data_IF_433260920798
#
_entry.id   IF_433260920798
#
_cell.length_a   1.000
_cell.length_b   1.000
_cell.length_c   1.000
_cell.angle_alpha   90.00
_cell.angle_beta   90.00
_cell.angle_gamma   90.00
#
_symmetry.space_group_name_H-M   'P 1'
#
loop_
_entity.id
_entity.type
_entity.pdbx_description
1 polymer ?
#
# COMPACT_ATOMS: atom_id res chain seq x y z
N UNK A 1 21.70 -8.41 -15.47
CA UNK A 1 21.64 -9.98 -16.51
C UNK A 1 20.94 -11.03 -15.16
N UNK A 2 21.79 -11.36 -14.53
CA UNK A 2 21.23 -12.46 -13.46
C UNK A 2 19.90 -12.34 -12.87
N UNK A 3 19.04 -11.04 -12.37
CA UNK A 3 17.77 -11.26 -11.97
C UNK A 3 16.72 -11.72 -13.55
N UNK A 4 17.33 -11.51 -15.03
CA UNK A 4 16.66 -12.30 -15.65
C UNK A 4 16.86 -13.98 -16.17
N UNK A 5 17.76 -14.13 -15.86
CA UNK A 5 18.34 -15.60 -15.52
C UNK A 5 17.33 -16.58 -14.73
N UNK A 6 17.21 -15.30 -13.50
CA UNK A 6 16.43 -16.05 -12.28
C UNK A 6 14.62 -15.97 -12.79
N UNK A 7 14.44 -15.01 -13.85
CA UNK A 7 13.22 -15.17 -14.07
C UNK A 7 12.70 -15.84 -15.29
N UNK A 8 13.69 -15.85 -16.55
CA UNK A 8 13.64 -17.14 -17.15
C UNK A 8 13.32 -18.54 -16.64
N UNK A 9 14.85 -18.57 -15.69
CA UNK A 9 14.64 -19.87 -14.99
C UNK A 9 13.04 -20.49 -14.10
N UNK A 10 12.91 -19.63 -13.16
CA UNK A 10 11.70 -19.21 -12.64
C UNK A 10 10.40 -20.17 -13.34
N UNK A 11 10.17 -19.12 -14.68
CA UNK A 11 9.07 -19.18 -15.57
C UNK A 11 8.97 -20.21 -16.68
N UNK A 12 9.85 -20.87 -16.71
CA UNK A 12 10.30 -22.14 -17.54
C UNK A 12 10.64 -21.34 -19.06
N UNK A 13 11.20 -20.17 -19.54
CA UNK A 13 11.09 -19.50 -20.80
C UNK A 13 12.21 -20.14 -21.75
N UNK A 14 12.68 -20.85 -21.28
CA UNK A 14 13.80 -21.70 -22.15
C UNK A 14 13.52 -22.78 -22.93
N UNK A 15 13.77 -23.16 -24.42
CA UNK A 15 13.16 -24.51 -24.95
C UNK A 15 13.82 -25.71 -24.20
N UNK A 16 12.75 -26.35 -23.63
CA UNK A 16 12.75 -27.33 -22.64
C UNK A 16 13.42 -28.55 -23.33
N UNK A 17 13.61 -28.65 -24.32
CA UNK A 17 13.64 -29.93 -25.49
C UNK A 17 15.07 -29.78 -25.60
N UNK A 18 16.06 -29.12 -25.16
CA UNK A 18 17.27 -29.17 -25.11
C UNK A 18 18.47 -28.87 -24.08
N UNK A 19 17.65 -28.79 -23.13
CA UNK A 19 18.49 -28.02 -22.31
C UNK A 19 19.51 -29.97 -21.62
N UNK A 20 20.92 -29.31 -21.88
CA UNK A 20 22.23 -30.56 -21.25
C UNK A 20 22.82 -29.65 -20.38
N UNK A 21 23.89 -30.17 -19.48
CA UNK A 21 24.72 -29.86 -18.52
C UNK A 21 26.11 -29.39 -19.54
N UNK A 22 26.86 -28.75 -19.31
CA UNK A 22 28.23 -28.32 -19.58
C UNK A 22 28.66 -29.38 -20.24
N UNK A 23 28.65 -30.63 -19.31
CA UNK A 23 29.29 -31.66 -19.57
C UNK A 23 28.61 -32.72 -20.93
N UNK A 24 27.00 -32.12 -21.82
CA UNK A 24 26.58 -32.77 -21.76
C UNK A 24 25.16 -34.08 -21.46
N UNK A 25 24.96 -33.97 -20.47
CA UNK A 25 24.10 -34.67 -19.81
C UNK A 25 23.13 -34.06 -20.19
N UNK A 26 21.64 -34.60 -20.65
CA UNK A 26 20.12 -34.19 -20.50
C UNK A 26 19.86 -33.77 -19.64
N UNK A 27 19.20 -32.48 -19.05
CA UNK A 27 18.30 -32.05 -17.87
C UNK A 27 16.93 -31.98 -18.68
N UNK A 28 15.91 -32.20 -17.76
CA UNK A 28 14.65 -31.86 -17.43
C UNK A 28 14.79 -31.26 -16.21
N UNK A 29 13.54 -29.89 -16.40
CA UNK A 29 13.75 -29.78 -15.44
C UNK A 29 12.20 -29.81 -14.80
N UNK A 30 11.87 -30.78 -13.59
CA UNK A 30 10.56 -30.97 -13.24
C UNK A 30 9.86 -29.78 -12.51
N UNK A 31 10.40 -29.53 -11.37
CA UNK A 31 10.25 -28.34 -10.71
C UNK A 31 11.13 -27.22 -10.63
N UNK A 32 11.65 -26.14 -10.91
CA UNK A 32 12.26 -25.15 -10.69
C UNK A 32 12.67 -24.70 -9.44
N UNK A 33 11.95 -25.11 -8.39
CA UNK A 33 12.33 -24.84 -7.15
C UNK A 33 11.35 -23.03 -6.62
N UNK A 34 11.42 -23.12 -5.41
CA UNK A 34 10.85 -21.67 -4.81
C UNK A 34 11.74 -20.66 -4.24
N UNK A 35 11.49 -19.75 -5.45
CA UNK A 35 12.54 -18.49 -5.10
C UNK A 35 12.67 -18.15 -3.77
N UNK A 36 13.86 -18.23 -3.57
CA UNK A 36 14.57 -17.60 -1.54
C UNK A 36 14.74 -15.78 -2.31
N UNK A 37 14.46 -15.01 -1.33
CA UNK A 37 14.55 -13.83 -1.46
C UNK A 37 15.40 -13.35 0.44
N UNK A 38 16.04 -14.37 0.84
CA UNK A 38 17.14 -13.85 1.89
C UNK A 38 18.31 -15.07 1.62
N UNK A 39 19.23 -14.89 2.84
CA UNK A 39 20.18 -15.42 2.64
C UNK A 39 20.67 -17.45 2.20
N UNK A 40 21.27 -17.61 1.40
CA UNK A 40 21.80 -19.10 1.08
C UNK A 40 21.05 -19.10 -0.57
N UNK A 41 21.30 -20.54 -1.20
CA UNK A 41 20.91 -20.61 -2.86
C UNK A 41 19.37 -19.91 -2.75
N UNK A 42 19.54 -19.47 -4.35
CA UNK A 42 18.12 -18.24 -5.19
C UNK A 42 17.04 -19.07 -5.03
N UNK A 43 16.86 -20.50 -5.68
CA UNK A 43 15.55 -21.82 -5.33
C UNK A 43 15.95 -22.80 -4.32
N UNK A 44 15.09 -23.56 -3.54
CA UNK A 44 14.85 -24.04 -2.54
C UNK A 44 14.01 -25.29 -3.39
N UNK A 45 14.15 -26.82 -2.74
CA UNK A 45 12.95 -27.62 -3.32
C UNK A 45 12.93 -27.76 -5.12
N UNK A 46 13.64 -27.62 -5.62
CA UNK A 46 14.07 -27.30 -7.17
C UNK A 46 14.18 -29.38 -7.25
N UNK A 47 13.37 -30.20 -8.56
CA UNK A 47 13.29 -31.12 -8.71
C UNK A 47 13.86 -31.09 -10.39
N UNK A 48 14.86 -31.72 -10.39
CA UNK A 48 15.65 -32.19 -11.61
C UNK A 48 16.12 -33.10 -11.95
N UNK A 49 15.77 -33.66 -13.16
CA UNK A 49 16.04 -34.86 -13.81
C UNK A 49 17.11 -34.69 -14.96
N UNK A 50 18.39 -35.15 -14.28
CA UNK A 50 20.01 -35.26 -14.57
C UNK A 50 20.75 -36.53 -15.29
N UNK A 51 20.48 -36.59 -16.29
CA UNK A 51 21.24 -38.24 -17.23
C UNK A 51 20.57 -39.36 -16.28
N UNK A 52 19.01 -39.20 -16.72
CA UNK A 52 17.90 -40.23 -16.16
C UNK A 52 17.64 -40.13 -14.65
N UNK A 53 18.52 -39.55 -13.87
CA UNK A 53 18.70 -39.45 -12.31
C UNK A 53 17.67 -37.97 -12.49
N UNK A 54 16.82 -38.25 -10.96
CA UNK A 54 15.96 -36.98 -10.16
C UNK A 54 16.67 -36.72 -8.99
N UNK A 55 16.87 -35.74 -8.78
CA UNK A 55 17.49 -34.67 -7.99
C UNK A 55 17.06 -34.10 -7.49
N UNK A 56 16.62 -33.75 -6.02
CA UNK A 56 15.92 -32.80 -5.23
C UNK A 56 16.95 -32.05 -3.97
N UNK A 57 16.99 -30.93 -4.60
CA UNK A 57 17.99 -30.02 -3.85
C UNK A 57 17.79 -28.31 -4.61
N UNK A 58 18.35 -27.69 -3.66
CA UNK A 58 18.48 -26.29 -4.53
C UNK A 58 18.99 -25.81 -5.46
N UNK A 59 18.90 -24.84 -6.05
CA UNK A 59 19.31 -24.10 -7.46
C UNK A 59 20.01 -22.74 -7.32
N UNK A 60 21.17 -22.40 -7.61
CA UNK A 60 22.19 -21.24 -7.93
C UNK A 60 21.89 -20.48 -8.97
N UNK A 61 22.08 -19.27 -8.98
CA UNK A 61 22.24 -18.82 -10.42
C UNK A 61 22.99 -17.54 -10.61
N UNK A 62 23.84 -17.36 -11.51
CA UNK A 62 25.03 -16.29 -11.44
C UNK A 62 25.18 -15.65 -12.85
N UNK A 63 25.13 -14.38 -13.54
CA UNK A 63 25.55 -14.00 -14.58
C UNK A 63 27.07 -14.87 -15.30
N UNK A 64 27.70 -14.79 -14.58
CA UNK A 64 28.81 -15.71 -14.80
C UNK A 64 29.35 -17.14 -13.44
N UNK A 65 29.67 -17.97 -14.03
CA UNK A 65 30.44 -19.14 -13.58
C UNK A 65 31.08 -18.95 -12.21
N UNK A 66 32.23 -17.99 -12.51
CA UNK A 66 33.27 -17.55 -11.84
C UNK A 66 32.90 -16.44 -10.53
N UNK A 67 31.26 -16.56 -10.38
CA UNK A 67 30.41 -15.33 -9.74
C UNK A 67 30.43 -16.36 -8.05
N UNK A 68 30.45 -17.77 -8.83
CA UNK A 68 30.23 -18.66 -7.72
C UNK A 68 31.94 -18.27 -6.69
N UNK A 69 32.60 -18.39 -6.72
CA UNK A 69 33.99 -18.00 -6.35
C UNK A 69 34.22 -17.06 -5.41
N UNK A 70 33.88 -15.75 -5.93
CA UNK A 70 33.36 -14.86 -6.18
C UNK A 70 32.71 -14.26 -4.97
N UNK A 71 31.90 -14.75 -4.69
CA UNK A 71 30.78 -15.27 -3.66
C UNK A 71 31.44 -15.75 -2.08
N UNK A 72 32.27 -16.61 -2.89
CA UNK A 72 32.93 -17.86 -1.55
C UNK A 72 31.47 -18.84 -1.47
N UNK A 73 31.00 -19.26 -2.32
CA UNK A 73 29.62 -20.30 -2.00
C UNK A 73 30.21 -21.56 -2.16
N UNK A 74 31.83 -21.76 -3.05
CA UNK A 74 32.82 -22.92 -2.64
C UNK A 74 33.23 -23.54 -1.26
N UNK A 75 32.82 -22.53 -0.24
CA UNK A 75 33.64 -22.32 1.28
C UNK A 75 32.32 -22.13 2.11
N UNK A 76 30.84 -21.74 1.67
CA UNK A 76 29.73 -22.23 2.51
C UNK A 76 28.94 -22.91 2.72
N UNK A 77 28.57 -23.94 3.75
CA UNK A 77 27.95 -24.86 3.90
C UNK A 77 26.45 -24.90 3.43
N UNK A 78 25.69 -23.74 3.55
CA UNK A 78 24.52 -23.50 2.78
C UNK A 78 24.47 -23.62 1.57
N UNK A 79 25.59 -23.47 0.66
CA UNK A 79 25.49 -23.89 -0.78
C UNK A 79 25.79 -25.98 -1.28
N UNK A 80 26.06 -26.14 0.18
CA UNK A 80 26.28 -27.98 -0.26
C UNK A 80 25.02 -28.67 -0.61
N UNK A 81 23.72 -27.91 -0.68
CA UNK A 81 22.46 -28.30 -0.94
C UNK A 81 22.29 -28.43 -2.45
N UNK A 82 23.30 -27.61 -3.39
CA UNK A 82 23.28 -26.96 -4.66
C UNK A 82 23.38 -27.99 -5.20
N UNK A 83 21.86 -28.27 -6.03
CA UNK A 83 22.02 -29.74 -7.16
C UNK A 83 22.74 -29.13 -8.80
N UNK A 84 22.10 -28.16 -9.06
CA UNK A 84 22.54 -27.56 -10.50
C UNK A 84 22.69 -26.02 -10.36
N UNK A 85 23.84 -25.64 -10.87
CA UNK A 85 24.38 -23.98 -11.07
C UNK A 85 23.86 -23.50 -12.30
N UNK A 86 23.24 -22.86 -12.56
CA UNK A 86 22.43 -22.11 -13.52
C UNK A 86 23.27 -20.54 -14.32
N UNK A 87 23.89 -20.96 -15.25
CA UNK A 87 24.69 -19.41 -15.31
C UNK A 87 24.64 -18.70 -17.16
N UNK A 88 24.50 -17.81 -17.41
CA UNK A 88 24.42 -17.35 -18.36
C UNK A 88 26.08 -17.19 -19.00
N UNK A 89 27.04 -17.28 -18.64
CA UNK A 89 28.30 -17.48 -19.30
C UNK A 89 28.99 -18.67 -18.26
N UNK A 90 29.67 -19.43 -18.80
CA UNK A 90 30.28 -20.95 -18.50
C UNK A 90 31.78 -20.36 -18.63
N UNK A 91 32.23 -19.89 -17.71
CA UNK A 91 33.81 -19.49 -17.38
C UNK A 91 34.84 -20.27 -16.43
N UNK A 92 34.31 -20.85 -15.71
CA UNK A 92 34.88 -21.66 -14.39
C UNK A 92 33.81 -22.88 -14.29
N UNK A 93 35.04 -24.14 -13.88
CA UNK A 93 34.28 -24.88 -12.95
C UNK A 93 34.10 -24.96 -11.76
N UNK A 94 32.43 -25.22 -11.24
CA UNK A 94 32.79 -25.08 -9.77
C UNK A 94 32.45 -26.51 -8.93
N UNK A 95 32.78 -26.32 -7.73
CA UNK A 95 32.45 -27.70 -6.81
C UNK A 95 32.44 -27.26 -5.43
N UNK A 96 31.56 -27.79 -5.16
CA UNK A 96 31.18 -28.15 -3.46
C UNK A 96 32.44 -27.60 -2.40
N UNK A 97 32.03 -27.03 -1.24
CA UNK A 97 32.48 -27.40 0.00
C UNK A 97 33.72 -28.81 -0.04
N UNK A 98 33.31 -29.77 -0.30
CA UNK A 98 33.36 -31.27 -0.08
C UNK A 98 34.46 -31.35 -1.53
N UNK A 99 34.93 -30.36 -2.71
CA UNK A 99 35.58 -30.97 -3.55
C UNK A 99 34.29 -31.66 -4.45
N UNK A 100 33.31 -31.98 -4.51
CA UNK A 100 33.00 -32.67 -5.57
C UNK A 100 32.09 -31.60 -6.62
N UNK A 101 32.10 -31.99 -8.35
CA UNK A 101 31.83 -31.04 -8.96
C UNK A 101 29.93 -30.84 -9.24
N UNK A 102 29.94 -29.45 -8.99
CA UNK A 102 28.31 -29.04 -9.49
C UNK A 102 28.07 -29.22 -10.43
N UNK A 103 26.80 -29.95 -11.24
CA UNK A 103 26.46 -29.98 -12.88
C UNK A 103 25.95 -28.47 -12.85
N UNK A 104 26.26 -27.77 -13.91
CA UNK A 104 26.14 -26.92 -14.64
C UNK A 104 25.23 -26.72 -15.85
N UNK A 105 24.41 -25.48 -15.88
CA UNK A 105 23.79 -25.08 -17.04
C UNK A 105 24.13 -24.09 -17.61
N UNK A 106 24.55 -24.12 -18.79
CA UNK A 106 24.61 -22.79 -19.62
C UNK A 106 23.05 -22.26 -19.92
N UNK A 107 22.74 -21.43 -19.40
CA UNK A 107 21.15 -20.29 -19.89
C UNK A 107 20.97 -19.71 -20.69
N UNK A 108 20.38 -19.68 -21.84
CA UNK A 108 20.43 -18.74 -22.71
C UNK A 108 18.77 -17.91 -22.92
N UNK A 109 19.05 -16.66 -22.53
CA UNK A 109 17.76 -16.10 -22.77
C UNK A 109 17.58 -15.72 -23.73
N UNK A 110 15.89 -16.44 -24.52
CA UNK A 110 15.66 -16.09 -25.56
C UNK A 110 15.45 -14.78 -26.11
N UNK A 111 16.16 -14.64 -26.89
CA UNK A 111 16.17 -12.97 -27.95
C UNK A 111 14.86 -12.64 -27.59
N UNK A 112 13.70 -13.30 -28.11
CA UNK A 112 12.65 -12.37 -28.16
C UNK A 112 12.09 -11.61 -26.93
N UNK A 113 12.58 -12.53 -25.53
CA UNK A 113 12.29 -12.32 -24.37
C UNK A 113 13.25 -11.26 -24.03
N UNK A 114 14.29 -11.59 -24.26
CA UNK A 114 15.37 -10.08 -23.97
C UNK A 114 15.23 -8.51 -24.51
N UNK A 115 15.49 -9.01 -25.82
CA UNK A 115 14.08 -7.30 -26.72
C UNK A 115 13.27 -6.55 -25.41
N UNK A 116 11.88 -7.48 -25.53
CA UNK A 116 10.87 -6.69 -24.64
C UNK A 116 11.19 -6.57 -23.10
N UNK A 117 12.42 -7.37 -22.62
CA UNK A 117 12.74 -6.74 -21.36
C UNK A 117 13.56 -5.49 -21.48
N UNK A 118 14.59 -5.43 -21.80
CA UNK A 118 15.18 -4.00 -22.78
C UNK A 118 14.08 -3.07 -22.43
N UNK A 119 13.48 -3.26 -23.78
CA UNK A 119 11.98 -2.42 -24.03
C UNK A 119 11.32 -2.10 -22.78
N UNK A 120 11.14 -2.76 -22.00
CA UNK A 120 10.27 -2.29 -20.09
C UNK A 120 10.90 -1.64 -19.85
N UNK A 121 12.22 -1.95 -19.53
CA UNK A 121 13.14 -1.68 -18.54
C UNK A 121 14.26 -0.23 -18.63
N UNK A 122 14.44 -0.03 -20.33
CA UNK A 122 15.02 1.06 -21.00
C UNK A 122 13.66 1.98 -20.63
N UNK A 123 12.73 2.34 -20.49
CA UNK A 123 11.90 3.36 -20.85
C UNK A 123 11.30 4.40 -19.48
N UNK A 124 12.36 5.79 -19.72
CA UNK A 124 12.27 6.16 -18.45
C UNK A 124 10.35 7.06 -18.14
N UNK A 125 9.54 6.11 -18.31
CA UNK A 125 7.94 6.93 -18.57
C UNK A 125 7.98 5.93 -17.45
N UNK A 126 6.14 7.13 -17.06
CA UNK A 126 5.43 6.53 -15.47
C UNK A 126 5.37 5.09 -15.83
N UNK A 127 4.60 4.87 -16.68
CA UNK A 127 4.40 3.02 -16.71
C UNK A 127 5.03 2.80 -17.92
N UNK A 128 6.00 1.85 -17.40
CA UNK A 128 6.51 1.23 -18.94
C UNK A 128 6.15 0.81 -20.50
N UNK A 129 4.73 -0.47 -19.80
CA UNK A 129 4.16 -1.13 -20.38
C UNK A 129 3.03 -0.63 -21.40
N UNK A 130 2.70 0.58 -20.90
CA UNK A 130 1.18 1.66 -21.17
C UNK A 130 0.66 1.14 -22.61
N UNK A 131 1.35 1.20 -23.11
CA UNK A 131 1.26 1.27 -24.63
C UNK A 131 0.86 -0.25 -25.61
N UNK A 132 1.05 -1.21 -24.36
CA UNK A 132 0.86 -2.69 -24.41
C UNK A 132 -0.19 -3.56 -23.77
N UNK A 133 -0.54 -2.69 -22.66
CA UNK A 133 -1.44 -3.48 -21.40
C UNK A 133 -2.67 -4.15 -21.99
N UNK A 134 -3.22 -3.46 -23.23
CA UNK A 134 -4.62 -3.70 -24.33
C UNK A 134 -3.75 -5.22 -25.11
N UNK A 135 -2.67 -5.75 -25.18
CA UNK A 135 -2.40 -7.03 -25.38
C UNK A 135 -2.65 -7.85 -24.52
N UNK A 136 -2.99 -7.99 -23.04
CA UNK A 136 -3.31 -8.91 -21.52
C UNK A 136 -4.64 -8.79 -22.08
N UNK A 137 -4.43 -10.39 -21.92
CA UNK A 137 -5.96 -10.63 -21.43
C UNK A 137 -6.90 -10.50 -20.61
N UNK A 138 -8.32 -9.91 -20.95
CA UNK A 138 -9.11 -9.16 -20.12
C UNK A 138 -9.47 -9.99 -18.26
N UNK A 139 -8.99 -11.27 -18.55
CA UNK A 139 -9.31 -12.06 -17.71
C UNK A 139 -7.90 -12.19 -16.74
N UNK A 140 -7.03 -12.19 -17.35
CA UNK A 140 -5.41 -11.83 -16.70
C UNK A 140 -5.46 -10.80 -16.02
N UNK A 141 -6.13 -9.39 -16.71
CA UNK A 141 -5.75 -7.86 -16.23
C UNK A 141 -6.77 -8.16 -14.68
N UNK A 142 -7.44 -8.22 -14.99
CA UNK A 142 -8.65 -8.40 -13.95
C UNK A 142 -8.30 -9.47 -12.56
N UNK A 143 -8.14 -10.51 -12.93
CA UNK A 143 -6.94 -11.18 -11.53
C UNK A 143 -5.81 -10.57 -11.44
N UNK A 144 -5.42 -10.20 -11.49
CA UNK A 144 -4.23 -9.18 -11.78
C UNK A 144 -4.90 -7.83 -10.67
N UNK A 145 -5.61 -6.90 -10.84
CA UNK A 145 -6.65 -6.50 -10.57
C UNK A 145 -6.71 -6.41 -9.21
N UNK A 146 -7.15 -7.59 -8.68
CA UNK A 146 -7.79 -8.14 -7.47
C UNK A 146 -7.01 -8.79 -6.52
N UNK A 147 -5.62 -9.13 -7.23
CA UNK A 147 -4.27 -9.25 -6.46
C UNK A 147 -3.76 -8.19 -5.81
N UNK A 148 -3.76 -7.26 -7.06
CA UNK A 148 -2.93 -5.30 -6.40
C UNK A 148 -4.39 -4.71 -5.40
N UNK A 149 -5.54 -5.36 -5.44
CA UNK A 149 -6.27 -4.78 -4.25
C UNK A 149 -6.00 -5.64 -3.08
N UNK A 150 -5.67 -6.65 -2.92
CA UNK A 150 -5.49 -7.09 -1.93
C UNK A 150 -4.37 -7.34 -1.36
N UNK A 151 -3.33 -7.05 -1.91
CA UNK A 151 -1.47 -6.50 -1.38
C UNK A 151 -1.97 -4.92 -0.82
N UNK A 152 -2.64 -3.92 -1.55
CA UNK A 152 -2.65 -2.32 -0.99
C UNK A 152 -3.38 -2.66 0.35
N UNK A 153 -4.44 -3.76 0.41
CA UNK A 153 -5.58 -3.58 1.65
C UNK A 153 -4.62 -3.94 3.13
N UNK A 154 -3.80 -5.19 2.12
CA UNK A 154 -2.68 -6.11 3.20
C UNK A 154 -1.29 -4.89 3.64
N UNK A 155 -0.79 -3.77 3.22
CA UNK A 155 0.27 -3.08 3.30
C UNK A 155 -0.40 -2.25 3.91
N UNK A 156 -1.68 -1.59 4.20
CA UNK A 156 -2.23 -0.57 4.99
C UNK A 156 -2.96 -0.86 6.45
N UNK A 157 -3.01 -2.55 6.02
CA UNK A 157 -2.91 -3.61 7.46
C UNK A 157 -1.92 -3.47 8.59
N UNK A 158 -0.84 -3.43 7.80
CA UNK A 158 0.34 -3.62 8.54
C UNK A 158 0.85 -2.03 9.28
N UNK A 159 0.30 -1.41 8.85
CA UNK A 159 0.12 0.51 9.75
C UNK A 159 -0.83 0.20 10.90
N UNK A 160 -1.84 -0.20 10.83
CA UNK A 160 -2.85 -0.59 11.15
C UNK A 160 -2.72 -1.33 12.59
N UNK A 161 -1.71 -2.29 12.71
CA UNK A 161 -1.61 -3.55 13.80
C UNK A 161 -0.16 -3.01 14.15
N UNK A 162 0.26 -2.30 13.68
CA UNK A 162 1.34 -1.75 14.56
C UNK A 162 0.92 -0.44 15.53
N UNK A 163 -0.61 0.01 14.82
CA UNK A 163 -0.83 0.92 16.25
C UNK A 163 -1.81 0.20 17.23
N UNK A 164 -2.33 -0.74 16.50
CA UNK A 164 -3.15 -1.77 17.76
C UNK A 164 -1.68 -2.36 18.55
N UNK A 165 -1.20 -2.71 18.57
CA UNK A 165 0.38 -3.44 19.33
C UNK A 165 0.16 -2.06 20.31
N UNK A 166 0.71 -1.10 19.84
CA UNK A 166 1.17 0.37 20.75
C UNK A 166 -0.36 0.50 21.13
N UNK A 167 -1.35 0.68 21.03
CA UNK A 167 -2.44 0.75 22.10
C UNK A 167 -2.84 0.17 22.47
N UNK A 168 -2.49 -0.98 22.82
CA UNK A 168 -3.07 -2.48 23.95
C UNK A 168 -4.68 -2.66 22.72
N UNK A 169 -4.60 -3.15 21.87
CA UNK A 169 -5.54 -3.37 20.76
C UNK A 169 -7.29 -2.78 21.37
N UNK A 170 -7.04 -1.26 21.38
CA UNK A 170 -7.88 -0.36 21.65
C UNK A 170 -8.47 0.19 19.88
N UNK A 171 -9.43 -0.43 19.19
CA UNK A 171 -9.64 -0.34 17.96
C UNK A 171 -10.41 1.05 18.13
N UNK A 172 -11.26 1.62 19.32
CA UNK A 172 -11.60 2.89 19.01
C UNK A 172 -10.70 3.89 18.80
N UNK A 173 -9.57 3.80 20.15
CA UNK A 173 -8.21 5.08 19.53
C UNK A 173 -7.77 4.69 18.51
N UNK A 174 -7.70 3.47 18.23
CA UNK A 174 -6.80 3.53 16.90
C UNK A 174 -7.77 4.38 15.91
N UNK A 175 -8.99 3.82 15.88
CA UNK A 175 -9.49 4.44 14.36
C UNK A 175 -9.73 6.06 15.01
N UNK A 176 -9.65 6.58 16.11
CA UNK A 176 -9.75 8.10 15.89
C UNK A 176 -8.53 8.58 15.56
N UNK A 177 -7.38 8.06 15.62
CA UNK A 177 -6.28 8.69 15.10
C UNK A 177 -6.30 8.29 14.00
N UNK A 178 -6.31 7.43 13.47
CA UNK A 178 -6.42 7.67 11.87
C UNK A 178 -7.87 8.11 10.95
N UNK A 179 -8.74 8.27 11.53
CA UNK A 179 -9.77 8.64 11.20
C UNK A 179 -9.31 10.81 11.22
N UNK A 180 -9.01 11.18 12.30
CA UNK A 180 -8.00 12.06 12.62
C UNK A 180 -7.13 12.47 11.64
N UNK A 181 -6.01 11.87 11.44
CA UNK A 181 -5.31 12.22 9.92
C UNK A 181 -5.75 12.07 8.77
N UNK A 182 -6.64 11.40 8.94
CA UNK A 182 -7.03 11.39 6.78
C UNK A 182 -8.00 13.25 6.78
N UNK A 183 -8.33 13.77 8.15
CA UNK A 183 -8.47 14.50 7.84
C UNK A 183 -8.06 15.71 7.45
N UNK A 184 -6.49 15.72 7.43
CA UNK A 184 -5.62 16.28 7.33
C UNK A 184 -5.40 16.28 5.60
N UNK A 185 -6.02 15.55 4.99
CA UNK A 185 -6.02 15.47 3.29
C UNK A 185 -5.10 15.59 2.89
N UNK A 186 -3.63 14.92 3.22
CA UNK A 186 -2.59 14.68 2.69
C UNK A 186 -1.68 15.83 3.29
N UNK A 187 -2.01 16.65 3.31
CA UNK A 187 -1.01 17.71 3.44
C UNK A 187 -0.93 18.24 4.82
N UNK A 188 -1.72 18.09 5.56
CA UNK A 188 -1.82 18.36 7.14
C UNK A 188 -2.06 17.03 7.57
N UNK A 189 -1.89 15.82 6.97
CA UNK A 189 -2.23 14.30 7.65
C UNK A 189 -1.30 14.21 9.03
N UNK A 190 0.03 14.12 9.18
CA UNK A 190 1.14 14.07 9.43
C UNK A 190 0.26 15.18 11.16
N UNK A 191 0.22 16.06 10.65
CA UNK A 191 0.20 17.05 11.94
C UNK A 191 -1.48 17.04 12.83
N UNK A 192 -2.42 16.48 11.95
CA UNK A 192 -3.86 15.63 12.46
C UNK A 192 -3.59 14.33 12.81
N UNK A 193 -2.28 13.70 12.60
CA UNK A 193 -1.72 12.55 13.59
C UNK A 193 -1.63 12.57 14.91
N UNK A 194 -0.35 13.94 14.71
CA UNK A 194 -0.20 14.20 16.45
C UNK A 194 -0.76 15.01 16.69
N UNK A 195 -2.20 15.48 16.80
CA UNK A 195 -2.92 16.16 17.23
C UNK A 195 -3.84 14.49 17.79
N UNK A 196 -4.66 13.90 17.30
CA UNK A 196 -4.69 12.57 17.86
C UNK A 196 -3.97 12.02 19.00
N UNK A 197 -2.63 11.66 18.46
CA UNK A 197 -1.52 11.12 19.36
C UNK A 197 -1.52 12.22 20.74
N UNK A 198 -1.45 13.31 20.10
CA UNK A 198 -1.57 14.41 21.56
C UNK A 198 -2.50 14.03 22.50
N UNK A 199 -3.81 13.86 22.22
CA UNK A 199 -5.07 14.31 22.78
C UNK A 199 -6.25 12.57 22.49
N UNK A 200 -5.89 11.90 23.82
CA UNK A 200 -6.04 10.97 23.47
C UNK A 200 -8.12 10.89 23.10
N UNK A 201 -8.64 9.74 23.10
CA UNK A 201 -10.27 9.90 22.37
C UNK A 201 -10.67 10.03 24.35
N UNK A 202 -10.71 9.75 24.41
CA UNK A 202 -10.98 9.05 26.25
C UNK A 202 -11.33 10.64 26.81
N UNK A 203 -10.66 11.40 26.62
CA UNK A 203 -10.87 13.10 27.07
C UNK A 203 -11.83 13.77 26.27
N UNK A 204 -11.98 13.65 25.07
CA UNK A 204 -12.89 14.27 23.96
C UNK A 204 -13.96 13.57 24.97
N UNK A 205 -14.38 11.87 24.94
CA UNK A 205 -15.64 11.56 25.26
C UNK A 205 -16.25 11.87 26.85
N UNK A 206 -15.25 12.40 27.53
CA UNK A 206 -15.82 12.81 28.86
C UNK A 206 -16.14 13.81 29.28
N UNK A 207 -16.16 15.47 27.84
CA UNK A 207 -16.41 16.12 27.48
C UNK A 207 -17.47 16.38 26.94
N UNK A 208 -17.91 15.18 25.81
CA UNK A 208 -18.92 15.14 24.71
C UNK A 208 -20.29 15.78 24.96
N UNK A 209 -20.82 15.60 25.56
CA UNK A 209 -21.97 16.23 25.97
C UNK A 209 -21.77 17.96 25.95
N UNK A 210 -21.07 18.59 25.80
CA UNK A 210 -20.47 19.77 25.01
C UNK A 210 -20.01 20.39 24.08
N UNK A 211 -20.63 20.67 23.18
CA UNK A 211 -19.78 21.28 21.59
C UNK A 211 -18.75 22.13 22.05
N UNK A 212 -18.69 23.12 22.62
CA UNK A 212 -18.02 23.89 22.72
C UNK A 212 -16.65 23.47 23.71
N UNK A 213 -16.65 22.31 24.53
CA UNK A 213 -15.82 21.96 25.43
C UNK A 213 -15.03 20.88 24.20
N UNK A 214 -15.50 20.14 23.30
CA UNK A 214 -14.91 19.42 22.55
C UNK A 214 -14.59 19.96 21.35
N UNK A 215 -14.82 21.13 20.89
CA UNK A 215 -14.22 21.95 20.10
C UNK A 215 -13.03 22.66 20.70
N UNK A 216 -12.81 23.46 21.54
CA UNK A 216 -11.92 23.82 22.41
C UNK A 216 -10.74 22.79 22.75
N UNK A 217 -11.04 21.81 23.00
CA UNK A 217 -10.19 20.94 23.22
C UNK A 217 -9.00 20.00 21.62
N UNK A 218 -9.53 20.15 20.70
CA UNK A 218 -9.35 20.15 19.37
C UNK A 218 -8.56 21.07 19.03
N UNK A 219 -8.78 23.02 19.37
CA UNK A 219 -8.36 23.85 18.06
C UNK A 219 -7.63 24.22 19.29
N UNK A 220 -7.70 23.87 20.83
CA UNK A 220 -6.74 24.07 21.66
C UNK A 220 -5.43 23.33 21.78
N UNK A 221 -5.69 22.04 21.45
CA UNK A 221 -4.39 21.22 21.24
C UNK A 221 -4.07 21.47 19.91
N UNK A 222 -4.12 21.95 18.85
CA UNK A 222 -3.24 21.85 17.97
C UNK A 222 -2.82 23.75 18.16
N UNK A 223 -3.29 23.90 19.10
CA UNK A 223 -1.92 25.38 19.12
C UNK A 223 -2.80 26.34 18.40
N UNK A 224 -4.14 26.63 18.07
CA UNK A 224 -4.99 27.49 17.11
C UNK A 224 -6.16 28.63 18.40
N UNK A 225 -5.41 28.21 20.02
CA UNK A 225 -6.28 29.30 20.71
C UNK A 225 -5.10 29.57 21.74
N UNK A 226 -3.89 29.90 21.32
CA UNK A 226 -2.62 30.89 21.89
C UNK A 226 -2.92 32.00 22.00
N UNK A 227 -3.38 32.33 20.86
CA UNK A 227 -3.25 34.35 20.96
C UNK A 227 -4.20 34.95 21.78
N UNK A 228 -4.24 36.07 21.84
CA UNK A 228 -5.42 36.86 22.12
C UNK A 228 -6.53 37.20 20.94
N UNK A 229 -7.32 36.43 20.90
CA UNK A 229 -8.54 36.45 20.13
C UNK A 229 -9.59 37.58 19.82
N UNK A 230 -9.71 38.18 19.11
CA UNK A 230 -11.02 39.52 18.78
C UNK A 230 -12.22 39.27 19.26
N UNK A 231 -12.66 37.57 18.66
CA UNK A 231 -13.85 37.73 18.71
C UNK A 231 -14.56 36.82 20.15
N UNK A 232 -15.63 36.67 20.39
CA UNK A 232 -16.12 36.33 21.67
C UNK A 232 -16.35 35.08 21.45
N UNK A 233 -16.52 34.05 20.24
CA UNK A 233 -16.27 33.16 19.98
C UNK A 233 -14.77 32.08 20.40
N UNK A 234 -13.81 32.68 19.71
CA UNK A 234 -12.35 32.57 20.20
C UNK A 234 -12.06 32.59 21.65
N UNK A 235 -12.45 34.06 22.11
CA UNK A 235 -12.18 33.58 23.88
C UNK A 235 -13.12 32.36 24.48
N UNK A 236 -14.40 32.22 24.14
CA UNK A 236 -15.25 31.25 24.38
C UNK A 236 -13.95 29.83 24.94
N UNK A 237 -13.83 29.23 23.46
CA UNK A 237 -13.29 28.05 23.29
C UNK A 237 -11.82 28.49 23.72
N UNK A 238 -10.95 29.71 23.81
CA UNK A 238 -9.82 29.40 24.91
C UNK A 238 -9.95 29.32 26.08
N UNK A 239 -11.09 30.34 26.95
CA UNK A 239 -11.02 30.19 28.31
C UNK A 239 -11.78 28.23 28.47
N UNK A 240 -12.54 27.19 27.66
CA UNK A 240 -12.86 26.21 27.81
C UNK A 240 -11.37 25.28 27.75
N UNK A 241 -10.73 25.76 26.70
CA UNK A 241 -9.15 24.98 26.69
C UNK A 241 -8.41 25.35 28.08
N UNK A 242 -8.26 26.07 28.11
CA UNK A 242 -7.12 26.91 30.00
C UNK A 242 -7.68 25.99 30.86
N UNK A 243 -9.35 25.59 30.70
CA UNK A 243 -9.36 24.53 32.12
C UNK A 243 -9.27 22.93 31.73
N UNK A 244 -9.60 22.83 30.84
CA UNK A 244 -9.28 21.48 29.77
C UNK A 244 -8.09 21.25 30.00
N UNK A 245 -7.56 21.88 29.55
CA UNK A 245 -5.91 21.45 29.81
C UNK A 245 -5.30 21.71 30.83
N UNK A 246 -5.47 21.97 31.86
CA UNK A 246 -5.33 22.08 33.54
C UNK A 246 -5.92 20.87 33.86
N UNK A 247 -6.99 20.86 33.75
CA UNK A 247 -8.15 19.03 33.86
C UNK A 247 -7.21 17.83 33.54
N UNK A 248 -6.45 17.89 32.57
CA UNK A 248 -6.19 16.70 31.56
C UNK A 248 -4.47 16.39 31.32
N UNK A 249 -4.26 17.85 31.78
CA UNK A 249 -2.36 18.06 31.78
C UNK A 249 -1.91 18.10 30.31
N UNK A 250 -2.98 18.75 30.03
CA UNK A 250 -2.56 18.75 28.15
C UNK A 250 -1.15 19.61 27.76
N UNK A 251 -0.16 19.40 26.68
CA UNK A 251 0.05 20.24 26.09
C UNK A 251 0.30 20.66 24.41
N UNK A 252 -0.50 21.78 24.47
CA UNK A 252 -0.76 22.17 22.85
C UNK A 252 0.13 21.76 22.44
N UNK A 253 0.18 21.42 20.60
CA UNK A 253 1.29 21.29 19.93
C UNK A 253 1.33 23.15 19.22
N UNK A 254 2.42 23.21 18.09
CA UNK A 254 2.42 24.77 17.69
C UNK A 254 1.57 24.69 16.45
N UNK A 255 0.54 25.52 16.27
CA UNK A 255 -0.09 25.94 15.60
C UNK A 255 0.66 25.59 13.86
N UNK A 256 1.78 26.38 13.70
CA UNK A 256 2.37 26.35 12.72
C UNK A 256 2.68 24.89 11.72
N UNK A 257 2.10 23.97 12.17
CA UNK A 257 2.08 22.26 11.70
C UNK A 257 1.30 22.42 11.01
N UNK A 258 -0.35 23.35 11.11
CA UNK A 258 -1.51 23.10 10.41
C UNK A 258 -1.02 24.02 9.13
N UNK A 259 -0.74 23.51 8.10
CA UNK A 259 -0.96 23.95 7.21
C UNK A 259 -2.30 24.87 6.09
N UNK A 260 -2.14 26.08 5.89
CA UNK A 260 -3.18 26.26 4.72
C UNK A 260 -2.86 27.31 3.50
N UNK A 261 -1.88 27.37 3.97
CA UNK A 261 -1.11 27.97 1.90
C UNK A 261 -1.44 27.00 1.47
N UNK A 262 -1.98 27.81 0.08
CA UNK A 262 -2.59 27.26 -1.16
C UNK A 262 -3.39 26.06 -1.28
N UNK A 263 -3.84 25.95 -0.08
CA UNK A 263 -5.33 25.22 -0.05
C UNK A 263 -6.37 25.49 -0.30
N UNK A 264 -7.27 25.22 -0.87
CA UNK A 264 -9.04 25.39 -0.60
C UNK A 264 -9.70 25.53 0.58
N UNK A 265 -10.14 26.92 0.80
CA UNK A 265 -10.40 27.05 2.07
C UNK A 265 -12.06 26.34 2.98
N UNK A 266 -12.15 25.26 1.86
CA UNK A 266 -13.03 24.64 2.41
C UNK A 266 -12.48 22.98 2.59
N UNK A 267 -10.94 23.19 2.94
CA UNK A 267 -10.04 22.32 3.45
C UNK A 267 -9.02 22.93 4.52
N UNK A 268 -8.99 24.01 5.17
CA UNK A 268 -8.25 24.87 5.67
C UNK A 268 -8.06 23.95 6.88
N UNK A 269 -7.06 23.55 7.98
CA UNK A 269 -7.27 23.09 8.97
C UNK A 269 -8.50 23.44 10.17
N UNK A 270 -8.74 24.69 10.33
CA UNK A 270 -10.45 25.00 11.19
C UNK A 270 -11.32 24.58 10.46
N UNK A 271 -11.76 24.50 9.15
CA UNK A 271 -12.73 23.96 8.81
C UNK A 271 -12.37 22.37 9.10
N UNK A 272 -11.63 21.55 9.09
CA UNK A 272 -11.67 20.41 9.23
C UNK A 272 -11.41 20.16 10.73
N UNK A 273 -11.29 20.67 11.45
CA UNK A 273 -10.73 20.64 12.92
C UNK A 273 -12.77 20.53 13.60
N UNK A 274 -13.22 21.71 12.77
CA UNK A 274 -14.55 21.73 13.27
C UNK A 274 -15.57 20.28 12.79
N UNK A 275 -15.30 20.20 12.06
CA UNK A 275 -16.04 19.20 11.47
C UNK A 275 -15.83 17.31 12.05
N UNK A 276 -14.68 17.62 12.80
CA UNK A 276 -14.01 16.56 12.85
C UNK A 276 -14.67 16.46 14.61
N UNK A 277 -14.79 17.99 15.00
CA UNK A 277 -15.47 18.20 16.93
C UNK A 277 -17.24 17.80 16.38
N UNK A 278 -17.47 18.29 15.61
CA UNK A 278 -19.11 17.84 14.93
C UNK A 278 -19.31 16.40 15.30
N UNK A 279 -18.46 15.30 14.92
CA UNK A 279 -18.31 14.02 14.74
C UNK A 279 -18.05 13.38 16.02
N UNK A 280 -17.31 13.98 16.67
CA UNK A 280 -17.16 13.12 18.13
C UNK A 280 -17.78 14.11 18.98
N UNK A 281 -18.23 14.73 19.11
CA UNK A 281 -19.88 15.63 19.43
C UNK A 281 -20.78 14.80 19.64
N UNK A 282 -21.12 14.05 18.53
CA UNK A 282 -22.30 13.32 18.24
C UNK A 282 -22.54 11.95 18.36
N UNK A 283 -20.91 11.37 18.86
CA UNK A 283 -20.96 9.90 18.72
C UNK A 283 -19.87 9.51 19.36
N UNK A 284 -20.13 8.41 20.56
CA UNK A 284 -19.40 8.03 21.12
C UNK A 284 -18.85 6.94 20.96
N UNK A 285 -19.71 6.24 20.07
CA UNK A 285 -19.08 4.71 19.65
C UNK A 285 -18.95 4.71 18.04
N UNK A 286 -18.20 5.61 17.92
CA UNK A 286 -18.72 5.72 16.08
C UNK A 286 -17.68 4.76 15.08
N UNK A 287 -16.57 3.92 16.11
CA UNK A 287 -16.46 2.53 15.46
C UNK A 287 -17.01 1.44 15.30
N UNK A 288 -18.01 1.06 16.54
CA UNK A 288 -19.03 0.19 16.51
C UNK A 288 -19.83 0.11 15.82
N UNK A 289 -20.16 1.71 15.72
CA UNK A 289 -21.47 1.73 14.59
C UNK A 289 -20.74 0.95 13.56
N UNK A 290 -19.69 1.98 12.79
CA UNK A 290 -19.24 1.23 11.49
C UNK A 290 -19.50 -0.08 11.14
N UNK A 291 -18.96 -1.10 12.54
CA UNK A 291 -19.07 -2.35 12.42
C UNK A 291 -20.25 -2.65 12.46
N UNK A 292 -21.34 -2.65 12.82
CA UNK A 292 -22.59 -3.09 12.27
C UNK A 292 -23.34 -2.29 11.83
N UNK A 293 -22.89 -1.21 10.35
CA UNK A 293 -23.75 -0.75 9.43
C UNK A 293 -24.11 -1.33 8.58
N UNK A 294 -25.62 -1.54 8.30
CA UNK A 294 -25.83 -2.01 6.79
C UNK A 294 -25.57 -2.04 5.70
N UNK A 295 -25.20 -0.81 5.26
CA UNK A 295 -24.78 -0.22 3.65
C UNK A 295 -23.43 0.39 3.88
N UNK A 296 -23.13 0.92 2.97
CA UNK A 296 -22.35 2.15 2.62
C UNK A 296 -23.06 3.54 3.17
N UNK A 297 -24.28 3.37 2.64
CA UNK A 297 -24.72 4.99 2.91
C UNK A 297 -24.85 5.36 4.29
N UNK A 298 -25.22 4.13 5.03
CA UNK A 298 -25.29 4.39 6.25
C UNK A 298 -23.90 4.79 7.14
N UNK A 299 -22.65 4.25 6.50
CA UNK A 299 -21.48 4.51 6.98
C UNK A 299 -21.29 6.07 6.37
N UNK A 300 -21.97 6.35 5.44
CA UNK A 300 -21.13 7.91 5.27
C UNK A 300 -22.50 9.06 5.69
N UNK A 301 -23.79 8.64 6.12
CA UNK A 301 -24.59 9.22 7.05
C UNK A 301 -24.07 9.60 7.77
N UNK A 302 -23.15 8.77 9.15
CA UNK A 302 -22.33 9.17 9.98
C UNK A 302 -21.68 10.52 9.99
N UNK A 303 -20.90 10.29 8.79
CA UNK A 303 -20.10 11.97 8.76
C UNK A 303 -20.47 13.00 7.87
N UNK A 304 -21.78 12.93 7.59
CA UNK A 304 -22.89 13.97 7.64
C UNK A 304 -23.23 14.83 8.25
N UNK A 305 -22.14 15.48 9.51
CA UNK A 305 -22.66 16.78 10.23
C UNK A 305 -22.39 17.54 10.16
N UNK A 306 -23.72 18.80 10.14
CA UNK A 306 -22.84 20.42 10.30
C UNK A 306 -22.46 20.47 11.62
N UNK A 307 -20.78 21.21 10.98
CA UNK A 307 -20.08 21.78 12.27
C UNK A 307 -21.24 23.23 12.82
N UNK A 308 -20.88 23.38 14.09
CA UNK A 308 -21.36 24.40 14.87
C UNK A 308 -22.03 25.78 14.46
N UNK A 309 -22.35 26.46 14.72
CA UNK A 309 -23.09 27.11 13.93
C UNK A 309 -22.19 28.73 13.53
N UNK A 310 -21.39 29.16 14.67
CA UNK A 310 -20.40 29.63 13.54
C UNK A 310 -19.33 29.54 12.58
N UNK A 311 -18.63 28.21 12.21
CA UNK A 311 -18.78 27.98 10.84
C UNK A 311 -19.15 27.86 9.74
N UNK A 312 -20.30 28.21 9.83
CA UNK A 312 -21.21 28.36 8.63
C UNK A 312 -20.93 29.78 7.95
N UNK A 313 -20.53 30.56 8.90
CA UNK A 313 -19.78 32.30 8.11
C UNK A 313 -18.25 32.15 8.14
N UNK A 314 -17.45 31.61 8.79
CA UNK A 314 -16.36 31.39 8.57
C UNK A 314 -15.20 30.31 8.21
N UNK A 315 -13.96 30.53 7.48
CA UNK A 315 -13.21 29.75 7.72
C UNK A 315 -11.87 30.02 8.47
N UNK A 316 -11.79 30.58 8.81
CA UNK A 316 -10.94 31.28 10.03
C UNK A 316 -11.36 32.24 11.40
N UNK A 317 -10.87 31.87 12.44
CA UNK A 317 -11.79 32.60 13.60
C UNK A 317 -11.42 34.49 13.14
N UNK A 318 -10.58 34.85 12.26
CA UNK A 318 -10.95 36.53 12.16
C UNK A 318 -12.08 37.10 11.16
N UNK A 319 -12.05 36.20 10.55
CA UNK A 319 -12.84 36.94 8.72
C UNK A 319 -13.63 35.77 8.87
N UNK A 320 -15.13 37.10 8.58
CA UNK A 320 -16.20 36.15 8.09
C UNK A 320 -16.22 36.33 6.75
N UNK A 321 -16.76 35.22 5.89
CA UNK A 321 -17.01 34.53 4.86
C UNK A 321 -18.81 34.76 4.36
N UNK A 322 -19.04 34.70 3.38
CA UNK A 322 -20.63 34.16 2.79
C UNK A 322 -21.13 32.74 3.54
N UNK A 323 -22.21 33.14 4.03
CA UNK A 323 -22.81 31.94 4.85
C UNK A 323 -23.19 30.55 3.58
N UNK A 324 -22.32 29.68 4.06
CA UNK A 324 -22.19 28.22 3.55
C UNK A 324 -22.33 26.70 4.75
N UNK A 325 -22.73 26.03 3.91
CA UNK A 325 -23.09 24.67 5.36
C UNK A 325 -21.28 24.54 5.01
N UNK A 326 -20.33 23.88 5.84
CA UNK A 326 -19.17 23.21 5.71
C UNK A 326 -19.54 21.73 6.46
N UNK A 327 -20.61 21.05 5.84
CA UNK A 327 -20.61 19.60 5.94
C UNK A 327 -19.39 19.29 5.28
N UNK A 328 -19.17 17.67 4.89
CA UNK A 328 -17.88 17.15 4.23
C UNK A 328 -18.84 16.99 3.38
N UNK A 329 -18.14 16.74 2.39
CA UNK A 329 -18.65 16.96 0.47
C UNK A 329 -18.36 15.49 0.11
N UNK A 330 -19.00 14.85 -0.76
CA UNK A 330 -18.61 13.91 -1.19
C UNK A 330 -17.56 13.05 -1.59
N UNK A 331 -16.58 13.63 -1.94
CA UNK A 331 -15.25 13.60 -2.58
C UNK A 331 -14.46 13.41 -1.11
N UNK A 332 -15.16 14.20 -0.41
CA UNK A 332 -13.95 13.97 0.67
C UNK A 332 -14.42 13.32 1.92
N UNK A 333 -15.91 12.47 1.63
CA UNK A 333 -16.41 11.31 2.32
C UNK A 333 -15.69 10.39 1.83
N UNK A 334 -15.54 10.68 0.01
CA UNK A 334 -15.12 8.98 -0.42
C UNK A 334 -13.65 8.85 -0.04
N UNK A 335 -13.00 9.44 0.35
CA UNK A 335 -11.59 9.74 0.66
C UNK A 335 -11.10 9.21 2.31
N UNK A 336 -12.14 9.78 3.31
CA UNK A 336 -12.42 9.20 4.24
C UNK A 336 -12.86 7.52 4.25
N UNK A 337 -13.72 7.07 3.17
CA UNK A 337 -13.92 5.73 3.64
C UNK A 337 -12.94 5.18 2.61
N UNK A 338 -12.57 5.33 2.10
CA UNK A 338 -11.21 4.54 1.01
C UNK A 338 -10.03 4.32 2.22
N UNK A 339 -9.46 5.54 2.75
CA UNK A 339 -8.34 5.33 3.61
C UNK A 339 -8.60 5.28 5.19
N UNK A 340 -9.24 5.49 5.59
CA UNK A 340 -9.53 5.11 7.26
C UNK A 340 -10.69 3.91 7.29
N UNK A 341 -11.92 3.78 7.21
CA UNK A 341 -13.00 2.65 7.27
C UNK A 341 -12.58 1.60 6.25
N UNK A 342 -12.21 1.44 5.29
CA UNK A 342 -11.97 0.29 4.29
C UNK A 342 -10.94 -0.23 4.90
N UNK A 343 -9.82 0.22 5.20
CA UNK A 343 -8.79 -0.21 5.79
C UNK A 343 -8.75 -0.82 7.06
N UNK A 344 -8.81 -0.22 8.04
CA UNK A 344 -9.96 -0.71 8.98
C UNK A 344 -10.99 -1.76 9.21
N UNK A 345 -12.03 -1.92 8.37
CA UNK A 345 -12.66 -3.23 8.36
C UNK A 345 -12.27 -4.32 7.86
N UNK A 346 -11.05 -4.38 6.98
CA UNK A 346 -9.87 -4.86 6.69
C UNK A 346 -9.04 -5.47 7.80
N UNK A 347 -8.76 -4.51 8.09
CA UNK A 347 -8.25 -5.43 9.04
C UNK A 347 -9.02 -5.97 10.72
N UNK A 348 -9.73 -5.51 10.99
CA UNK A 348 -10.22 -6.32 11.60
C UNK A 348 -10.78 -7.40 11.17
N UNK A 349 -11.42 -7.72 10.17
CA UNK A 349 -12.04 -8.72 9.64
C UNK A 349 -10.53 -9.83 9.84
N UNK A 350 -9.03 -9.40 9.27
CA UNK A 350 -8.41 -10.28 9.70
C UNK A 350 -7.52 -10.61 10.73
N UNK A 351 -7.09 -9.33 11.88
CA UNK A 351 -6.71 -9.46 13.13
C UNK A 351 -7.96 -10.71 14.19
N UNK A 352 -9.37 -10.56 13.92
CA UNK A 352 -10.30 -11.06 14.61
C UNK A 352 -10.97 -12.97 13.69
N UNK A 353 -9.95 -13.24 12.42
CA UNK A 353 -10.57 -13.95 11.60
C UNK A 353 -12.35 -14.03 11.73
N UNK A 354 -12.71 -13.07 11.04
CA UNK A 354 -13.78 -12.74 10.84
C UNK A 354 -14.18 -12.54 9.34
N UNK A 355 -13.99 -12.87 8.36
CA UNK A 355 -13.90 -13.05 6.77
C UNK A 355 -14.55 -12.16 6.23
N UNK A 356 -16.40 -11.68 7.11
CA UNK A 356 -17.14 -10.96 6.48
C UNK A 356 -16.89 -9.68 6.58
N UNK A 357 -15.60 -9.10 7.66
CA UNK A 357 -15.33 -7.60 7.21
C UNK A 357 -14.73 -7.38 6.57
N UNK A 358 -13.42 -8.19 6.24
CA UNK A 358 -12.78 -8.30 4.72
C UNK A 358 -13.58 -7.89 3.18
N UNK A 359 -14.77 -8.91 3.28
CA UNK A 359 -15.70 -8.81 1.79
C UNK A 359 -16.80 -7.61 2.16
N UNK A 360 -16.64 -7.09 3.20
CA UNK A 360 -17.45 -5.45 3.37
C UNK A 360 -16.69 -4.32 2.98
N UNK A 361 -15.05 -4.59 3.44
CA UNK A 361 -14.46 -3.53 3.18
C UNK A 361 -14.20 -3.44 1.34
N UNK A 362 -14.36 -4.66 0.95
CA UNK A 362 -14.27 -4.60 -0.84
C UNK A 362 -14.99 -4.11 -1.17
N UNK A 363 -16.49 -4.66 -0.96
CA UNK A 363 -18.02 -4.21 -1.57
C UNK A 363 -17.68 -2.53 -1.00
N UNK A 364 -17.24 -2.31 -0.11
CA UNK A 364 -17.26 -0.71 0.01
C UNK A 364 -16.50 0.07 -0.72
N UNK A 365 -15.32 -0.56 -1.21
CA UNK A 365 -14.96 0.46 -2.34
C UNK A 365 -15.35 -0.17 -3.66
N UNK A 366 -15.76 -1.17 -4.37
CA UNK A 366 -16.98 -1.14 -5.28
C UNK A 366 -18.10 -0.39 -5.46
N UNK A 367 -18.32 0.08 -4.11
CA UNK A 367 -19.86 1.00 -3.79
C UNK A 367 -19.21 2.25 -4.34
N UNK A 368 -17.76 2.67 -4.36
CA UNK A 368 -17.07 4.37 -4.61
C UNK A 368 -17.09 4.32 -5.34
N UNK A 369 -17.16 5.56 -6.59
CA UNK A 369 -17.11 6.15 -7.72
C UNK A 369 -14.90 6.10 -7.70
N UNK A 370 -14.77 6.08 -8.74
CA UNK A 370 -13.63 6.42 -9.47
C UNK A 370 -12.93 7.42 -8.85
N UNK A 371 -11.87 7.56 -8.05
CA UNK A 371 -10.83 8.71 -7.50
C UNK A 371 -10.37 9.47 -8.70
N UNK A 372 -10.13 10.50 -8.14
CA UNK A 372 -9.77 11.44 -9.77
C UNK A 372 -8.20 12.03 -9.00
N UNK A 373 -7.42 11.17 -9.54
CA UNK A 373 -5.86 11.57 -9.19
C UNK A 373 -4.30 11.34 -11.06
N UNK A 374 -3.61 11.60 -10.28
CA UNK A 374 -2.34 11.86 -11.58
C UNK A 374 -1.87 10.46 -11.51
N UNK A 375 -2.09 9.66 -11.02
CA UNK A 375 -1.57 8.04 -11.28
C UNK A 375 -2.70 7.49 -12.09
N UNK A 376 -4.43 7.93 -12.03
CA UNK A 376 -5.06 7.43 -13.08
C UNK A 376 -5.18 8.09 -13.84
N UNK A 377 -4.64 9.34 -14.45
CA UNK A 377 -4.05 10.30 -15.35
C UNK A 377 -2.92 9.47 -16.10
N UNK A 378 -1.91 8.66 -15.62
CA UNK A 378 -1.40 8.03 -16.37
C UNK A 378 -1.04 6.82 -17.00
N UNK A 379 -2.79 6.12 -16.37
CA UNK A 379 -3.24 5.25 -16.89
C UNK A 379 -4.55 5.00 -17.97
N UNK A 380 -4.78 6.42 -18.17
CA UNK A 380 -6.03 6.86 -19.09
C UNK A 380 -6.19 6.37 -20.44
N UNK A 381 -4.72 5.84 -20.97
CA UNK A 381 -4.43 5.53 -22.25
C UNK A 381 -4.13 4.32 -22.50
N UNK A 382 -4.14 3.49 -21.28
CA UNK A 382 -4.13 1.75 -21.24
C UNK A 382 -5.00 0.88 -21.76
N UNK A 383 -6.23 1.43 -21.92
CA UNK A 383 -7.28 0.83 -22.02
C UNK A 383 -7.64 0.00 -21.14
N UNK A 384 -7.22 -0.04 -19.91
CA UNK A 384 -8.01 -0.11 -18.46
C UNK A 384 -9.17 0.07 -18.01
N UNK A 385 -10.44 -0.54 -18.12
CA UNK A 385 -11.42 0.56 -17.68
C UNK A 385 -11.57 0.19 -15.45
N UNK A 386 -11.90 1.72 -15.62
CA UNK A 386 -12.17 1.60 -13.94
C UNK A 386 -13.57 2.30 -13.45
N UNK A 387 -14.22 1.52 -12.98
CA UNK A 387 -15.60 1.60 -12.77
C UNK A 387 -15.61 1.84 -11.05
N UNK A 388 -14.94 1.93 -10.36
CA UNK A 388 -15.11 1.85 -8.93
C UNK A 388 -13.50 2.48 -7.91
N UNK A 389 -13.57 2.61 -7.09
CA UNK A 389 -12.53 3.17 -5.86
C UNK A 389 -11.48 1.47 -5.42
N UNK A 390 -11.93 0.09 -6.03
CA UNK A 390 -11.27 -0.78 -5.85
C UNK A 390 -10.31 -0.77 -7.26
N UNK A 391 -11.06 -0.31 -8.14
CA UNK A 391 -9.75 -0.36 -9.45
C UNK A 391 -9.23 0.96 -9.13
N UNK A 392 -9.40 2.08 -8.89
CA UNK A 392 -8.04 3.05 -8.80
C UNK A 392 -7.36 2.18 -7.92
N UNK A 393 -7.21 2.24 -6.63
CA UNK A 393 -6.27 1.48 -5.22
C UNK A 393 -5.78 0.55 -6.02
N UNK A 394 -6.29 -0.14 -7.04
CA UNK A 394 -5.74 -1.60 -7.29
C UNK A 394 -4.23 -0.66 -8.54
N UNK A 395 -5.03 0.10 -9.12
CA UNK A 395 -3.73 0.90 -9.95
C UNK A 395 -2.68 2.15 -9.45
N UNK A 396 -3.26 2.63 -8.67
CA UNK A 396 -2.19 3.20 -7.66
C UNK A 396 -1.24 1.86 -7.20
N UNK A 397 -1.41 0.59 -6.62
CA UNK A 397 -0.52 -0.29 -6.09
C UNK A 397 0.58 -0.24 -7.06
N UNK A 398 -0.12 -0.98 -8.13
CA UNK A 398 0.35 -1.16 -9.64
C UNK A 398 1.50 0.16 -9.56
N UNK A 399 1.05 1.00 -9.95
CA UNK A 399 2.18 2.32 -10.33
C UNK A 399 3.26 2.47 -8.80
N UNK A 400 2.69 2.12 -7.92
CA UNK A 400 4.07 2.51 -6.86
C UNK A 400 4.52 1.70 -6.26
N UNK A 401 4.30 0.51 -6.34
CA UNK A 401 4.75 -1.45 -5.73
C UNK A 401 5.64 -1.65 -7.23
N UNK A 402 5.04 -1.65 -8.39
CA UNK A 402 5.44 -2.04 -9.73
C UNK A 402 6.10 -1.13 -10.63
N UNK A 403 5.79 -0.15 -11.29
CA UNK A 403 6.19 0.95 -12.11
C UNK A 403 6.99 1.25 -11.81
N UNK A 404 6.87 2.29 -10.53
CA UNK A 404 8.06 3.29 -10.23
C UNK A 404 9.02 2.03 -9.60
N UNK A 405 9.07 1.17 -9.29
CA UNK A 405 10.16 0.56 -8.48
C UNK A 405 10.85 -0.33 -9.57
N UNK A 406 10.28 -0.31 -11.17
CA UNK A 406 10.76 -0.73 -11.94
C UNK A 406 10.72 -2.61 -11.81
N UNK A 407 9.99 -3.12 -11.03
CA UNK A 407 9.61 -4.51 -10.42
C UNK A 407 8.43 -5.03 -12.21
N UNK A 408 8.52 -4.71 -13.41
CA UNK A 408 8.14 -5.35 -14.58
C UNK A 408 8.37 -7.16 -14.29
N UNK A 409 9.52 -7.31 -14.07
CA UNK A 409 9.60 -9.28 -14.40
C UNK A 409 8.36 -9.79 -12.94
N UNK A 410 8.07 -9.08 -12.42
CA UNK A 410 7.41 -9.27 -10.76
C UNK A 410 6.17 -9.09 -11.45
N UNK A 411 5.82 -8.30 -12.05
CA UNK A 411 4.26 -7.91 -12.80
C UNK A 411 3.85 -8.79 -13.37
N UNK A 412 1.95 -9.22 -12.92
CA UNK A 412 1.72 -10.37 -14.57
C UNK A 412 1.81 -9.95 -15.40
N UNK A 413 0.88 -8.33 -15.48
CA UNK A 413 1.12 -7.52 -16.63
C UNK A 413 2.81 -7.73 -17.76
N UNK A 414 3.80 -7.43 -17.19
CA UNK A 414 5.20 -8.17 -18.20
C UNK A 414 5.49 -8.88 -17.85
N UNK A 415 4.89 -9.85 -17.08
CA UNK A 415 5.19 -11.55 -17.67
C UNK A 415 4.28 -11.74 -18.90
N UNK A 416 3.29 -11.49 -19.07
CA UNK A 416 2.33 -11.90 -19.66
C UNK A 416 2.73 -11.04 -21.73
N UNK A 417 3.47 -10.02 -21.78
CA UNK A 417 3.83 -9.93 -22.28
C UNK A 417 5.37 -9.97 -22.93
N UNK A 418 5.95 -10.50 -22.35
CA UNK A 418 7.06 -11.06 -22.05
C UNK A 418 6.96 -12.59 -22.95
N UNK A 419 5.87 -13.46 -22.22
CA UNK A 419 5.02 -14.79 -22.27
C UNK A 419 4.83 -14.97 -24.31
N UNK A 420 4.45 -13.80 -24.57
CA UNK A 420 3.45 -13.72 -25.88
C UNK A 420 4.29 -13.63 -27.04
N UNK A 421 5.55 -13.30 -26.57
CA UNK A 421 6.89 -13.14 -27.36
C UNK A 421 7.86 -14.15 -27.66
N UNK A 422 7.70 -15.06 -26.64
CA UNK A 422 8.21 -16.36 -26.76
C UNK A 422 7.27 -17.45 -27.48
N UNK A 423 5.95 -17.25 -27.04
CA UNK A 423 5.31 -18.22 -27.69
C UNK A 423 3.82 -17.47 -27.98
N UNK A 424 4.26 -17.09 -29.56
CA UNK A 424 3.14 -15.95 -30.75
C UNK A 424 1.70 -17.03 -30.12
N UNK A 425 0.62 -16.46 -30.43
CA UNK A 425 -0.62 -17.18 -30.64
C UNK A 425 -0.33 -17.75 -31.86
N UNK A 426 -0.34 -19.17 -31.87
CA UNK A 426 -1.08 -19.86 -33.50
C UNK A 426 -2.14 -19.64 -33.94
#
# INVERSE_FOLDING_TARGET
MERLLHYVWKYKLYASTSLATTEGLPIAVIDPGIQNTDAGPDFFNAKIKIDGTVWAGSVEIHEKASDWLLHHHDSDKAYDSVILHVTGVNDASICRMNGEPIPQLLLSVPEPARKNIDWLLAREVPVPCLERIQDVDSVHLASWMDTLLSERLERKTEDIYRLLDQYQEDWNEVFYILLTRSFGFGVNSDAFEWLAKSLPLRYIQKQRASESQVEAMLFGQAGMLSEEGSCHYYRLLRREYEFLRHKFGLKPLDDSLFKSLRIRPTNFPHVKLAQLSAIWHRYDTLFSMILSASSPKEIKDYFRIQPSDYWKNHYHFQYASVQKDKMIGENALNILLINTVVPLLFAYGGRNKLPEYCLRATRLLESIPPERNHILTAFARSGIEVHNAGDTQSLIQLKREYCEKRKCLYCRIGFRLLKRSVNPPR
#
